data_IF_170511247999
#
_entry.id   IF_170511247999
#
_cell.length_a   1.000
_cell.length_b   1.000
_cell.length_c   1.000
_cell.angle_alpha   90.00
_cell.angle_beta   90.00
_cell.angle_gamma   90.00
#
_symmetry.space_group_name_H-M   'P 1'
#
loop_
_entity.id
_entity.type
_entity.pdbx_description
1 polymer ?
#
# COMPACT_ATOMS: atom_id res chain seq x y z
N UNK A 1 19.44 -9.17 -19.26
CA UNK A 1 18.93 -8.01 -18.90
C UNK A 1 17.72 -7.12 -20.17
N UNK A 2 17.76 -7.82 -21.09
CA UNK A 2 16.24 -7.28 -21.86
C UNK A 2 15.19 -8.54 -21.36
N UNK A 3 15.31 -9.96 -21.20
CA UNK A 3 14.00 -10.20 -20.61
C UNK A 3 13.44 -9.73 -19.17
N UNK A 4 14.55 -9.29 -18.32
CA UNK A 4 14.35 -8.65 -17.26
C UNK A 4 13.31 -7.59 -17.41
N UNK A 5 13.78 -6.76 -18.57
CA UNK A 5 13.25 -5.46 -18.77
C UNK A 5 11.60 -5.74 -18.95
N UNK A 6 11.29 -6.55 -19.73
CA UNK A 6 10.23 -7.13 -20.92
C UNK A 6 9.15 -7.51 -19.44
N UNK A 7 9.90 -8.39 -18.58
CA UNK A 7 8.96 -9.07 -17.37
C UNK A 7 8.20 -7.48 -16.72
N UNK A 8 9.74 -6.51 -16.17
CA UNK A 8 9.04 -5.41 -15.89
C UNK A 8 7.84 -4.76 -16.30
N UNK A 9 8.02 -4.76 -17.45
CA UNK A 9 7.41 -4.18 -18.41
C UNK A 9 5.85 -4.53 -18.69
N UNK A 10 5.49 -5.74 -18.41
CA UNK A 10 4.56 -7.23 -18.84
C UNK A 10 3.14 -6.10 -18.01
N UNK A 11 2.15 -5.85 -18.30
CA UNK A 11 0.88 -4.96 -18.00
C UNK A 11 0.67 -6.37 -16.31
N UNK A 12 0.61 -7.12 -16.17
CA UNK A 12 0.27 -8.04 -14.98
C UNK A 12 1.42 -7.78 -14.02
N UNK A 13 2.17 -7.61 -14.41
CA UNK A 13 3.13 -7.05 -12.96
C UNK A 13 3.32 -5.75 -12.78
N UNK A 14 3.09 -5.04 -13.94
CA UNK A 14 2.47 -3.63 -13.15
C UNK A 14 1.50 -3.29 -12.31
N UNK A 15 0.34 -4.35 -12.81
CA UNK A 15 -1.07 -4.09 -12.11
C UNK A 15 -0.67 -4.61 -10.91
N UNK A 16 -0.04 -6.39 -10.78
CA UNK A 16 -0.47 -6.81 -10.07
C UNK A 16 0.89 -6.74 -8.62
N UNK A 17 2.26 -5.56 -9.21
CA UNK A 17 2.89 -5.73 -7.87
C UNK A 17 3.29 -3.70 -7.75
N UNK A 18 3.64 -3.41 -9.14
CA UNK A 18 3.45 -2.09 -9.37
C UNK A 18 2.57 -0.63 -8.79
N UNK A 19 1.30 -1.30 -9.22
CA UNK A 19 0.60 -0.45 -8.71
C UNK A 19 0.42 -0.70 -7.52
N UNK A 20 -0.17 -1.42 -6.75
CA UNK A 20 -0.31 -1.92 -5.10
C UNK A 20 0.51 -1.15 -4.41
N UNK A 21 1.85 -1.45 -4.58
CA UNK A 21 2.98 -0.91 -3.71
C UNK A 21 3.05 0.75 -3.58
N UNK A 22 3.23 1.43 -5.07
CA UNK A 22 2.69 2.61 -4.90
C UNK A 22 1.15 3.29 -4.30
N UNK A 23 0.25 2.95 -4.95
CA UNK A 23 -0.93 3.15 -3.87
C UNK A 23 -1.02 2.99 -2.83
N UNK A 24 -0.22 1.92 -2.16
CA UNK A 24 -0.07 1.86 -0.37
C UNK A 24 0.79 2.34 -0.60
N UNK A 25 1.75 2.88 -0.50
CA UNK A 25 2.38 3.78 -0.31
C UNK A 25 2.32 5.24 0.08
N UNK A 26 1.68 5.77 -1.19
CA UNK A 26 1.10 6.70 -1.90
C UNK A 26 -0.04 7.36 -0.28
N UNK A 27 -1.01 6.37 -0.60
CA UNK A 27 -2.31 6.23 0.28
C UNK A 27 -1.93 6.14 2.00
N UNK A 28 -0.59 5.31 2.15
CA UNK A 28 -0.42 5.05 3.74
C UNK A 28 0.12 7.27 3.79
N UNK A 29 1.04 7.65 3.39
CA UNK A 29 1.71 8.75 3.54
C UNK A 29 0.66 9.89 3.41
N UNK A 30 -0.67 10.17 2.47
CA UNK A 30 -1.92 10.95 2.60
C UNK A 30 -2.63 10.95 3.18
N UNK A 31 -3.08 9.46 3.75
CA UNK A 31 -3.78 9.18 5.05
C UNK A 31 -3.45 9.83 6.50
N UNK A 32 -2.15 10.07 6.82
CA UNK A 32 -1.50 10.27 7.62
C UNK A 32 -1.95 12.12 7.60
N UNK A 33 -1.97 13.01 6.48
CA UNK A 33 -2.10 13.99 6.72
C UNK A 33 -3.47 14.25 7.38
N UNK A 34 -4.63 13.28 6.84
CA UNK A 34 -5.84 13.35 6.66
C UNK A 34 -6.69 12.87 8.05
N UNK A 35 -6.11 12.20 8.63
CA UNK A 35 -6.52 11.70 9.43
C UNK A 35 -6.32 11.70 11.06
N UNK A 36 -7.28 12.21 11.82
CA UNK A 36 -6.73 12.76 13.32
C UNK A 36 -5.96 11.71 13.66
N UNK A 37 -4.66 11.85 14.27
CA UNK A 37 -3.76 11.10 15.47
C UNK A 37 -5.21 10.26 16.60
N UNK A 38 -4.54 9.84 16.98
CA UNK A 38 -5.72 8.46 17.62
C UNK A 38 -5.35 9.16 19.18
N UNK A 39 -6.04 9.84 19.44
CA UNK A 39 -5.81 10.72 20.79
C UNK A 39 -6.34 9.75 22.00
N UNK A 40 -6.56 8.44 21.61
CA UNK A 40 -7.16 7.51 22.37
C UNK A 40 -6.24 6.05 23.16
N UNK A 41 -4.96 5.55 22.04
CA UNK A 41 -4.23 4.90 23.61
C UNK A 41 -3.25 5.56 24.52
N UNK A 42 -4.06 5.11 25.62
CA UNK A 42 -2.87 5.35 26.61
C UNK A 42 -1.17 5.37 26.72
N UNK A 43 -1.34 5.34 25.58
CA UNK A 43 0.37 5.48 24.68
C UNK A 43 0.87 6.98 24.18
N UNK A 44 1.53 7.57 24.96
CA UNK A 44 1.97 8.80 24.72
C UNK A 44 3.82 8.19 23.65
N UNK A 45 4.07 9.16 22.94
CA UNK A 45 5.43 9.64 22.09
C UNK A 45 5.10 8.34 20.88
N UNK A 46 6.45 7.51 20.86
CA UNK A 46 6.93 6.88 19.61
C UNK A 46 5.92 5.77 19.66
N UNK A 47 4.92 4.82 20.78
CA UNK A 47 4.17 3.85 20.59
C UNK A 47 3.05 4.10 20.12
N UNK A 48 2.25 5.95 20.57
CA UNK A 48 1.26 6.73 19.63
C UNK A 48 1.40 6.20 18.27
N UNK A 49 2.79 6.92 17.84
CA UNK A 49 3.15 7.13 16.58
C UNK A 49 2.68 5.78 15.42
N UNK A 50 3.58 4.85 16.19
CA UNK A 50 3.56 3.38 15.65
C UNK A 50 1.94 2.91 15.74
N UNK A 51 1.05 3.08 16.56
CA UNK A 51 -0.52 2.33 16.25
C UNK A 51 -1.31 3.11 15.19
N UNK A 52 -0.83 4.68 15.13
CA UNK A 52 -1.95 5.66 14.06
C UNK A 52 -1.16 5.25 12.29
N UNK A 53 0.32 4.93 12.62
CA UNK A 53 0.45 4.52 11.35
C UNK A 53 0.05 3.13 10.96
N UNK A 54 0.04 2.55 12.12
CA UNK A 54 -0.34 0.69 11.72
C UNK A 54 -1.88 0.67 11.60
N UNK A 55 -2.61 1.81 11.51
CA UNK A 55 -4.05 2.11 11.24
C UNK A 55 -4.05 2.50 10.07
N UNK A 56 -3.22 3.81 9.80
CA UNK A 56 -3.05 4.40 8.05
C UNK A 56 -2.69 3.28 7.58
N UNK A 57 -1.64 2.25 7.45
CA UNK A 57 -1.57 1.31 6.67
C UNK A 57 -2.09 -0.03 6.60
N UNK A 58 -3.36 0.17 7.42
CA UNK A 58 -4.24 -1.12 7.01
C UNK A 58 -5.50 -0.58 6.41
N UNK A 59 -5.59 0.57 6.54
CA UNK A 59 -6.82 1.58 5.46
C UNK A 59 -6.36 1.41 3.99
N UNK A 60 -4.70 1.88 3.81
CA UNK A 60 -4.30 1.87 2.92
C UNK A 60 -4.20 0.89 2.36
N UNK A 61 -4.24 -0.31 2.84
CA UNK A 61 -4.01 -1.35 2.35
C UNK A 61 -5.39 -1.69 1.39
N UNK A 62 -6.54 -1.82 1.84
CA UNK A 62 -7.84 -1.93 1.82
C UNK A 62 -7.77 -1.01 0.18
N UNK A 63 -7.67 0.37 0.75
CA UNK A 63 -7.17 1.18 -1.17
C UNK A 63 -6.62 0.62 -2.43
N UNK A 64 -5.35 0.20 -2.08
CA UNK A 64 -4.73 -0.45 -2.75
C UNK A 64 -5.42 -1.87 -3.54
N UNK A 65 -5.97 -2.73 -1.86
CA UNK A 65 -6.40 -4.23 -2.89
C UNK A 65 -7.96 -3.69 -4.10
N UNK A 66 -8.50 -2.43 -3.81
CA UNK A 66 -9.77 -1.63 -4.53
C UNK A 66 -9.17 -1.45 -5.79
N UNK A 67 -8.11 -0.83 -5.54
CA UNK A 67 -7.57 -0.33 -6.90
C UNK A 67 -7.25 -1.42 -7.69
N UNK A 68 -6.45 -2.23 -7.08
CA UNK A 68 -5.60 -3.28 -7.74
C UNK A 68 -6.71 -4.22 -8.58
N UNK A 69 -7.35 -4.38 -7.71
CA UNK A 69 -8.70 -5.12 -8.31
C UNK A 69 -9.80 -4.38 -9.42
N UNK A 70 -9.81 -3.19 -9.18
CA UNK A 70 -10.27 -2.18 -10.22
C UNK A 70 -9.68 -2.44 -11.61
N UNK A 71 -8.46 -2.24 -11.51
CA UNK A 71 -7.11 -2.16 -12.73
C UNK A 71 -7.40 -3.57 -13.41
N UNK A 72 -7.43 -4.60 -12.80
CA UNK A 72 -7.29 -5.96 -13.64
C UNK A 72 -9.02 -6.31 -13.93
N UNK A 73 -9.61 -5.69 -13.37
CA UNK A 73 -11.16 -6.25 -14.02
C UNK A 73 -11.13 -5.23 -15.47
N UNK A 74 -10.72 -4.29 -15.49
CA UNK A 74 -10.96 -3.02 -16.52
C UNK A 74 -10.30 -3.60 -17.52
N UNK A 75 -9.33 -4.45 -17.34
CA UNK A 75 -8.32 -4.90 -18.13
C UNK A 75 -8.88 -6.04 -19.02
N UNK A 76 -9.66 -6.81 -18.32
CA UNK A 76 -10.40 -8.08 -18.67
C UNK A 76 -9.58 -8.89 -18.86
N UNK A 77 -9.72 -9.86 -18.34
CA UNK A 77 -9.20 -11.58 -17.84
C UNK A 77 -10.25 -12.74 -18.02
N UNK A 78 -9.60 -13.81 -18.64
CA UNK A 78 -10.55 -15.12 -18.73
C UNK A 78 -11.34 -15.55 -17.87
N UNK A 79 -11.31 -15.16 -16.50
CA UNK A 79 -11.70 -15.83 -15.21
C UNK A 79 -12.37 -15.14 -14.10
N UNK A 80 -13.04 -15.36 -13.82
CA UNK A 80 -13.84 -13.79 -12.27
C UNK A 80 -13.00 -14.12 -11.32
N UNK A 81 -12.57 -15.27 -10.78
CA UNK A 81 -11.60 -16.14 -9.85
C UNK A 81 -10.25 -15.50 -10.26
N UNK A 82 -9.54 -15.26 -11.41
CA UNK A 82 -8.52 -14.92 -11.73
C UNK A 82 -8.77 -13.20 -11.37
N UNK A 83 -9.91 -12.58 -11.71
CA UNK A 83 -9.84 -11.05 -12.10
C UNK A 83 -10.34 -10.84 -10.65
N UNK A 84 -10.47 -11.08 -9.45
CA UNK A 84 -10.67 -11.13 -8.16
C UNK A 84 -9.70 -11.08 -7.51
N UNK A 85 -9.21 -12.59 -7.18
CA UNK A 85 -8.09 -13.21 -6.26
C UNK A 85 -6.39 -13.01 -6.95
N UNK A 86 -6.15 -13.08 -7.85
CA UNK A 86 -4.52 -12.36 -8.22
C UNK A 86 -4.58 -11.35 -7.44
N UNK A 87 -5.68 -10.16 -7.84
CA UNK A 87 -4.76 -8.56 -7.29
C UNK A 87 -4.73 -8.93 -5.80
N UNK A 88 -5.95 -9.49 -4.86
CA UNK A 88 -5.99 -9.70 -3.92
C UNK A 88 -4.81 -10.12 -2.83
N UNK A 89 -4.18 -11.56 -3.68
CA UNK A 89 -2.63 -12.13 -3.14
C UNK A 89 -1.61 -10.99 -3.18
N UNK A 90 -1.79 -10.81 -4.44
CA UNK A 90 -0.31 -9.80 -4.79
C UNK A 90 -0.27 -8.84 -3.75
N UNK A 91 -1.60 -7.66 -3.20
CA UNK A 91 -1.55 -6.79 -2.59
C UNK A 91 -1.30 -7.44 -1.25
N UNK A 92 -1.80 -8.75 -0.70
CA UNK A 92 -1.73 -8.85 0.93
C UNK A 92 0.29 -9.18 0.78
N UNK A 93 1.03 -9.88 -0.39
CA UNK A 93 2.38 -10.22 -0.72
C UNK A 93 3.14 -8.37 -0.54
N UNK A 94 2.67 -7.75 -0.79
CA UNK A 94 3.63 -6.31 -0.99
C UNK A 94 3.21 -5.35 0.13
N UNK A 95 2.34 -5.88 0.78
CA UNK A 95 2.06 -4.94 2.19
C UNK A 95 2.66 -4.50 3.36
N UNK A 96 3.74 -6.07 3.37
CA UNK A 96 5.13 -5.27 4.47
C UNK A 96 6.00 -4.51 3.56
N UNK A 97 6.02 -4.24 2.44
CA UNK A 97 7.03 -4.02 1.49
C UNK A 97 6.30 -2.26 1.37
N UNK A 98 5.14 -2.17 1.03
CA UNK A 98 4.78 -0.44 1.08
C UNK A 98 4.57 -0.15 2.20
N UNK A 99 4.60 -0.89 3.49
CA UNK A 99 4.58 -0.31 4.70
C UNK A 99 5.92 0.15 4.86
N UNK A 100 6.88 -0.81 4.86
CA UNK A 100 8.34 -0.35 4.90
C UNK A 100 8.71 0.61 4.49
N UNK A 101 8.67 0.86 3.05
CA UNK A 101 8.69 2.58 2.47
C UNK A 101 8.01 3.71 3.30
N UNK A 102 6.83 2.96 3.59
CA UNK A 102 6.10 4.55 4.20
C UNK A 102 6.98 4.92 5.05
N UNK A 103 7.12 4.13 6.06
CA UNK A 103 7.94 4.36 7.49
C UNK A 103 9.12 4.69 6.94
N UNK A 104 10.10 4.70 6.28
CA UNK A 104 11.17 5.36 5.58
C UNK A 104 11.00 6.45 5.35
N UNK A 105 10.11 6.44 4.38
CA UNK A 105 9.71 8.07 4.18
C UNK A 105 9.61 9.20 5.18
N UNK A 106 8.26 8.60 5.68
CA UNK A 106 8.21 9.30 7.12
C UNK A 106 9.00 9.60 8.43
N UNK A 107 10.02 8.35 8.50
CA UNK A 107 11.27 8.86 9.38
C UNK A 107 12.01 9.77 8.74
N UNK A 108 12.46 9.41 7.34
CA UNK A 108 13.42 10.67 6.56
C UNK A 108 13.52 12.27 6.85
N UNK A 109 11.30 12.08 6.35
CA UNK A 109 10.71 13.38 5.65
C UNK A 109 10.67 14.04 7.25
N UNK A 110 11.31 13.84 8.81
CA UNK A 110 10.18 14.37 9.85
C UNK A 110 8.81 14.12 10.49
N UNK A 111 7.87 13.40 9.31
CA UNK A 111 6.87 13.87 9.52
C UNK A 111 6.50 12.82 10.82
N UNK A 112 7.12 11.65 11.07
CA UNK A 112 7.19 10.36 12.20
C UNK A 112 8.09 11.49 13.18
N UNK A 113 8.34 12.21 13.73
CA UNK A 113 8.82 13.50 14.65
C UNK A 113 8.19 14.10 15.26
N UNK A 114 6.51 14.26 14.59
CA UNK A 114 5.08 15.40 15.36
C UNK A 114 4.33 14.19 15.74
N UNK A 115 4.09 12.95 15.14
CA UNK A 115 3.11 12.55 16.03
C UNK A 115 3.72 11.49 17.44
#
# INVERSE_FOLDING_TARGET
MELIFKFFASTEYQILFILPFVVMTLATLALRSVLPTAGNSNQTGRMAAYDDLHREAYIAAIISAVVTVIAFEIRGGPEPFVLVWKPLLSTVMILPFGYAVALFIGGVSGMTRRA
#
